data_IF_764918904501
#
_entry.id   IF_764918904501
#
_cell.length_a   1.000
_cell.length_b   1.000
_cell.length_c   1.000
_cell.angle_alpha   90.00
_cell.angle_beta   90.00
_cell.angle_gamma   90.00
#
_symmetry.space_group_name_H-M   'P 1'
#
loop_
_entity.id
_entity.type
_entity.pdbx_description
1 polymer ?
#
# COMPACT_ATOMS: atom_id res chain seq x y z
N UNK A 1 3.73 -19.87 23.31
CA UNK A 1 3.59 -20.80 22.00
C UNK A 1 2.44 -20.42 21.25
N UNK A 2 2.09 -19.53 20.79
CA UNK A 2 1.05 -20.00 19.78
C UNK A 2 0.72 -21.20 18.62
N UNK A 3 0.36 -22.48 19.29
CA UNK A 3 0.35 -23.18 18.28
C UNK A 3 -1.26 -22.30 17.37
N UNK A 4 -1.02 -21.74 16.50
CA UNK A 4 -2.20 -21.29 15.19
C UNK A 4 -1.30 -21.93 13.79
N UNK A 5 -2.09 -23.32 13.10
CA UNK A 5 -1.90 -23.49 11.89
C UNK A 5 -2.23 -22.72 10.83
N UNK A 6 -0.35 -22.24 10.24
CA UNK A 6 -0.59 -21.35 9.43
C UNK A 6 -1.08 -21.42 8.06
N UNK A 7 -2.17 -20.91 7.63
CA UNK A 7 -2.64 -21.49 5.73
C UNK A 7 -2.20 -20.23 5.40
N UNK A 8 -1.49 -20.78 4.40
CA UNK A 8 -1.41 -20.07 2.59
C UNK A 8 -2.53 -20.05 1.84
N UNK A 9 -3.51 -19.30 1.65
CA UNK A 9 -4.36 -19.85 0.48
C UNK A 9 -3.75 -18.90 -0.92
N UNK A 10 -3.37 -19.76 -1.73
CA UNK A 10 -3.06 -19.48 -3.18
C UNK A 10 -4.07 -19.29 -4.07
N UNK A 11 -4.39 -18.60 -4.38
CA UNK A 11 -5.90 -17.82 -5.26
C UNK A 11 -5.64 -17.79 -6.78
N UNK A 12 -7.09 -17.96 -7.15
CA UNK A 12 -6.66 -17.48 -8.69
C UNK A 12 -6.83 -15.71 -9.02
N UNK A 13 -6.90 -15.59 -10.23
CA UNK A 13 -7.42 -14.12 -10.16
C UNK A 13 -8.78 -14.00 -9.97
N UNK A 14 -9.05 -12.52 -8.98
CA UNK A 14 -10.18 -12.20 -8.63
C UNK A 14 -10.71 -11.02 -9.74
N UNK A 15 -11.81 -11.01 -9.85
CA UNK A 15 -12.83 -9.93 -10.60
C UNK A 15 -13.18 -8.95 -9.43
N UNK A 16 -14.14 -8.89 -8.59
CA UNK A 16 -13.99 -8.28 -7.51
C UNK A 16 -12.90 -7.94 -6.40
N UNK A 17 -12.06 -7.27 -7.08
CA UNK A 17 -11.10 -6.84 -6.20
C UNK A 17 -11.16 -5.98 -5.14
N UNK A 18 -12.58 -5.03 -5.42
CA UNK A 18 -12.79 -4.22 -4.32
C UNK A 18 -13.25 -4.98 -3.00
N UNK A 19 -14.40 -6.00 -3.19
CA UNK A 19 -14.41 -6.37 -2.14
C UNK A 19 -13.11 -7.52 -1.80
N UNK A 20 -12.57 -8.24 -2.39
CA UNK A 20 -11.03 -8.65 -2.06
C UNK A 20 -10.47 -7.94 -0.94
N UNK A 21 -10.26 -6.28 -1.46
CA UNK A 21 -9.24 -5.67 -0.43
C UNK A 21 -9.82 -4.92 0.51
N UNK A 22 -11.39 -5.15 0.39
CA UNK A 22 -11.89 -5.01 1.99
C UNK A 22 -12.13 -5.88 2.92
N UNK A 23 -11.16 -6.88 2.53
CA UNK A 23 -11.48 -8.60 3.48
C UNK A 23 -10.11 -8.27 4.50
N UNK A 24 -9.33 -7.84 3.88
CA UNK A 24 -7.91 -7.94 4.04
C UNK A 24 -7.34 -6.89 5.55
N UNK A 25 -6.65 -7.25 6.42
CA UNK A 25 -6.57 -6.70 7.52
C UNK A 25 -4.91 -5.75 7.22
N UNK A 26 -4.46 -6.47 6.45
CA UNK A 26 -2.79 -5.27 5.86
C UNK A 26 -2.37 -6.20 4.05
N UNK A 27 -2.08 -5.46 3.44
CA UNK A 27 -1.54 -5.36 2.06
C UNK A 27 0.00 -5.79 2.35
N UNK A 28 0.62 -6.41 1.76
CA UNK A 28 2.08 -6.60 2.04
C UNK A 28 2.41 -6.71 0.33
N UNK A 29 3.25 -5.33 -0.17
CA UNK A 29 3.82 -5.11 -1.07
C UNK A 29 5.64 -5.89 -1.34
N UNK A 30 5.86 -7.33 -1.18
CA UNK A 30 7.58 -7.14 -0.69
C UNK A 30 8.42 -7.20 -1.88
N UNK A 31 8.35 -6.24 -2.54
CA UNK A 31 9.06 -6.25 -3.90
C UNK A 31 10.63 -6.61 -3.94
N UNK A 32 11.11 -7.42 -4.22
CA UNK A 32 12.75 -7.33 -4.24
C UNK A 32 13.58 -6.80 -5.70
N UNK A 33 13.17 -6.62 -6.46
CA UNK A 33 13.67 -5.72 -7.35
C UNK A 33 12.41 -4.35 -8.20
N UNK A 34 13.33 -3.49 -8.95
CA UNK A 34 12.51 -2.30 -9.40
C UNK A 34 10.83 -2.94 -9.65
N UNK A 35 9.71 -2.34 -8.83
CA UNK A 35 8.80 -2.01 -9.02
C UNK A 35 8.72 -0.63 -9.53
N UNK A 36 7.77 -0.41 -10.43
CA UNK A 36 7.77 0.86 -11.41
C UNK A 36 7.01 1.86 -10.72
N UNK A 37 5.80 1.13 -9.95
CA UNK A 37 4.61 1.85 -8.72
C UNK A 37 4.11 1.31 -8.27
N UNK A 38 3.55 -0.16 -8.42
CA UNK A 38 2.80 -0.50 -6.86
C UNK A 38 1.44 -0.39 -7.32
N UNK A 39 0.77 -0.06 -8.19
CA UNK A 39 -0.90 0.22 -7.97
C UNK A 39 -1.86 -0.40 -6.83
N UNK A 40 -1.15 -1.83 -7.14
CA UNK A 40 -1.98 -2.49 -5.96
C UNK A 40 -1.96 -1.77 -4.78
N UNK A 41 -0.94 -0.63 -3.82
CA UNK A 41 -0.72 -0.26 -2.84
C UNK A 41 -1.52 1.21 -2.78
N UNK A 42 -1.87 1.91 -3.89
CA UNK A 42 -2.71 2.86 -4.30
C UNK A 42 -4.02 2.35 -4.05
N UNK A 43 -4.50 1.06 -4.82
CA UNK A 43 -5.90 0.51 -4.53
C UNK A 43 -6.17 0.09 -3.42
N UNK A 44 -5.47 -0.78 -2.46
CA UNK A 44 -5.35 -0.60 -0.87
C UNK A 44 -5.15 0.75 -0.19
N UNK A 45 -5.29 1.32 -0.50
CA UNK A 45 -4.86 2.72 0.35
C UNK A 45 -6.32 3.12 0.18
N UNK A 46 -6.72 3.23 -1.03
CA UNK A 46 -7.99 3.61 -1.64
C UNK A 46 -9.27 3.31 -0.64
N UNK A 47 -9.05 2.31 -0.32
CA UNK A 47 -10.05 1.26 0.56
C UNK A 47 -9.36 1.28 2.22
N UNK A 48 -9.01 2.22 2.96
CA UNK A 48 -8.51 2.41 3.88
C UNK A 48 -7.70 0.90 4.31
N UNK A 49 -7.26 0.22 3.72
CA UNK A 49 -5.99 -0.96 3.95
C UNK A 49 -4.99 -0.09 3.97
N UNK A 50 -4.21 -0.76 5.33
CA UNK A 50 -2.92 -0.45 5.68
C UNK A 50 -1.60 -1.14 5.12
N UNK A 51 -0.59 -0.76 4.28
CA UNK A 51 0.27 -1.10 3.54
C UNK A 51 1.53 -1.61 4.28
N UNK A 52 2.47 -2.43 3.72
CA UNK A 52 3.55 -2.58 3.95
C UNK A 52 4.57 -2.77 3.19
N UNK A 53 5.42 -2.02 2.48
CA UNK A 53 6.12 -1.98 0.59
C UNK A 53 7.34 -1.54 1.14
N UNK A 54 8.03 -2.39 0.32
CA UNK A 54 9.29 -1.94 0.10
C UNK A 54 10.11 -0.63 -0.61
N UNK A 55 11.14 -0.46 -0.34
CA UNK A 55 12.10 0.83 -0.64
C UNK A 55 11.94 0.98 -2.03
N UNK A 56 11.99 -0.96 -2.73
CA UNK A 56 12.02 -0.62 -4.16
C UNK A 56 11.07 -0.64 -5.26
N UNK A 57 10.01 -0.38 -4.38
CA UNK A 57 8.45 -0.11 -4.57
C UNK A 57 8.39 1.45 -5.39
N UNK A 58 8.81 2.15 -6.58
CA UNK A 58 8.42 3.37 -6.90
C UNK A 58 7.36 4.18 -6.02
N UNK A 59 6.14 3.80 -5.79
CA UNK A 59 5.23 4.67 -4.99
C UNK A 59 5.85 5.07 -3.77
N UNK A 60 6.97 4.17 -2.81
CA UNK A 60 7.73 4.76 -2.16
C UNK A 60 8.48 5.94 -1.66
N UNK A 61 8.98 6.37 -2.86
CA UNK A 61 9.06 7.69 -2.76
C UNK A 61 8.12 8.80 -2.26
N UNK A 62 7.07 8.77 -2.82
CA UNK A 62 5.59 8.99 -2.63
C UNK A 62 5.30 8.92 -1.14
N UNK A 63 5.08 8.22 -0.23
CA UNK A 63 4.97 7.78 1.10
C UNK A 63 5.98 8.11 2.11
N UNK A 64 5.56 8.54 3.71
CA UNK A 64 6.39 8.78 4.36
C UNK A 64 6.50 7.93 5.76
N UNK A 65 7.24 6.84 5.40
CA UNK A 65 7.15 5.93 6.54
C UNK A 65 6.83 6.11 8.00
N UNK A 66 6.16 4.83 8.26
CA UNK A 66 5.44 4.95 9.69
C UNK A 66 4.10 6.09 9.96
N UNK A 67 3.58 6.27 8.67
CA UNK A 67 2.77 7.23 9.10
C UNK A 67 1.51 7.27 8.05
N UNK A 68 1.78 7.32 6.79
CA UNK A 68 0.77 6.84 5.75
C UNK A 68 1.21 6.00 4.94
N UNK A 69 2.25 5.08 5.15
CA UNK A 69 2.05 3.67 4.78
C UNK A 69 3.80 3.11 5.40
N UNK A 70 3.81 1.72 5.64
CA UNK A 70 5.31 1.39 6.37
C UNK A 70 6.30 0.70 5.00
N UNK A 71 7.56 1.71 5.12
CA UNK A 71 8.26 1.57 4.02
C UNK A 71 9.50 0.57 4.90
N UNK A 72 9.55 -1.16 4.57
CA UNK A 72 11.20 -1.37 4.71
C UNK A 72 11.75 -1.60 3.24
N UNK A 73 13.30 -2.20 3.93
CA UNK A 73 14.18 -2.12 3.05
C UNK A 73 14.27 -3.44 2.37
N UNK A 74 14.14 -3.33 1.14
CA UNK A 74 14.48 -4.86 0.05
C UNK A 74 15.26 -5.86 0.69
N UNK A 75 14.96 -6.93 0.21
CA UNK A 75 15.88 -8.18 0.55
C UNK A 75 15.64 -8.09 2.10
N UNK A 76 15.35 -7.44 3.03
CA UNK A 76 15.12 -7.21 4.23
C UNK A 76 14.00 -8.23 4.64
N UNK A 77 14.29 -9.16 5.09
CA UNK A 77 13.00 -10.53 5.62
C UNK A 77 12.90 -10.05 7.12
N UNK A 78 13.67 -9.58 7.78
CA UNK A 78 13.54 -9.05 9.19
C UNK A 78 12.94 -7.74 9.97
N UNK A 79 13.06 -7.09 8.91
CA UNK A 79 12.31 -5.65 8.67
C UNK A 79 10.70 -5.94 8.94
N UNK A 80 10.74 -6.59 7.44
CA UNK A 80 9.69 -7.08 7.05
C UNK A 80 8.41 -7.71 8.26
N UNK A 81 9.58 -8.21 9.25
CA UNK A 81 8.44 -9.15 9.81
C UNK A 81 8.41 -8.42 10.80
N UNK A 82 9.11 -7.41 11.28
CA UNK A 82 8.85 -6.96 12.35
C UNK A 82 7.76 -5.71 12.25
N UNK A 83 7.84 -5.16 10.69
CA UNK A 83 6.39 -3.98 10.76
C UNK A 83 5.60 -4.94 10.69
N UNK A 84 5.66 -5.95 10.00
CA UNK A 84 3.97 -6.69 10.24
C UNK A 84 3.50 -7.06 11.49
N UNK A 85 4.44 -7.73 12.32
CA UNK A 85 3.87 -7.90 13.48
C UNK A 85 3.50 -6.59 14.74
N UNK A 86 4.04 -6.03 14.15
CA UNK A 86 3.78 -4.38 15.02
C UNK A 86 2.57 -3.91 14.62
N UNK A 87 2.13 -4.63 13.44
CA UNK A 87 0.99 -3.62 12.69
C UNK A 87 -0.12 -4.84 13.12
N UNK A 88 -0.08 -6.05 13.07
CA UNK A 88 -0.61 -6.91 13.44
C UNK A 88 -1.08 -6.82 14.87
N UNK A 89 0.00 -6.43 16.25
CA UNK A 89 -0.22 -6.20 17.31
C UNK A 89 -0.70 -4.69 17.74
N UNK A 90 -0.91 -3.98 17.24
CA UNK A 90 -1.22 -2.81 17.46
C UNK A 90 -2.33 -1.85 16.44
N UNK A 91 -3.30 -2.24 16.89
CA UNK A 91 -4.62 -1.76 16.47
C UNK A 91 -4.98 -0.05 15.74
N UNK A 92 -4.24 0.81 17.17
CA UNK A 92 -4.06 1.79 16.65
C UNK A 92 -3.34 2.49 15.74
N UNK A 93 -2.24 2.00 15.71
CA UNK A 93 -1.39 1.88 14.64
C UNK A 93 -1.52 2.20 13.19
N UNK A 94 -1.97 0.56 13.10
CA UNK A 94 -2.91 0.21 12.29
C UNK A 94 -3.88 0.95 11.32
N UNK A 95 -4.81 1.37 12.22
CA UNK A 95 -5.89 2.65 11.50
C UNK A 95 -5.26 3.21 12.24
N UNK A 96 -4.18 4.07 12.44
CA UNK A 96 -3.61 5.62 12.58
C UNK A 96 -3.41 5.73 11.06
N UNK A 97 -2.27 4.55 10.27
CA UNK A 97 -1.83 4.65 9.30
C UNK A 97 -2.82 4.42 8.13
N UNK A 98 -3.52 3.20 8.01
CA UNK A 98 -4.58 3.15 7.01
C UNK A 98 -4.88 4.35 6.64
N UNK A 99 -5.75 5.24 7.35
CA UNK A 99 -6.23 6.86 7.58
C UNK A 99 -5.58 8.04 6.93
N UNK A 100 -4.61 7.28 7.18
CA UNK A 100 -3.40 8.29 6.27
C UNK A 100 -3.35 8.03 4.82
N UNK A 101 -3.13 7.11 4.37
CA UNK A 101 -2.72 6.54 3.50
C UNK A 101 -3.96 6.93 2.42
N UNK A 102 -5.26 6.44 3.27
CA UNK A 102 -6.63 7.19 2.21
C UNK A 102 -6.40 8.44 1.69
N UNK A 103 -6.15 9.02 2.99
CA UNK A 103 -5.72 10.35 2.40
C UNK A 103 -4.52 11.03 1.39
N UNK A 104 -3.18 10.04 1.54
CA UNK A 104 -2.17 10.57 0.64
C UNK A 104 -2.82 9.95 -0.18
N UNK A 105 -3.40 8.88 -0.98
CA UNK A 105 -4.06 8.67 -1.81
C UNK A 105 -5.28 8.88 -2.73
N UNK A 106 -5.95 9.47 -2.14
CA UNK A 106 -7.24 10.94 -2.71
C UNK A 106 -6.60 11.81 -2.64
N UNK A 107 -5.44 12.64 -2.37
CA UNK A 107 -4.74 13.49 -2.37
C UNK A 107 -3.81 13.41 -3.85
N UNK A 108 -3.30 12.07 -4.03
CA UNK A 108 -2.02 12.24 -5.16
C UNK A 108 -2.38 10.83 -6.15
N UNK A 109 -3.04 9.96 -6.00
CA UNK A 109 -2.80 9.02 -6.65
C UNK A 109 -4.65 8.84 -7.53
N UNK A 110 -4.95 9.55 -7.35
CA UNK A 110 -6.45 9.91 -8.36
C UNK A 110 -6.45 9.84 -9.92
N UNK A 111 -7.31 9.39 -10.44
CA UNK A 111 -6.97 9.86 -12.33
C UNK A 111 -7.69 11.15 -12.44
N UNK A 112 -7.73 12.00 -11.97
CA UNK A 112 -8.37 13.32 -11.49
C UNK A 112 -6.96 14.04 -11.58
N UNK A 113 -6.05 13.94 -10.63
CA UNK A 113 -4.77 14.68 -10.37
C UNK A 113 -3.93 14.13 -11.17
N UNK A 114 -3.90 12.43 -12.00
CA UNK A 114 -2.84 12.19 -13.23
C UNK A 114 -3.50 13.17 -14.55
N UNK A 115 -4.71 13.08 -14.53
CA UNK A 115 -5.25 14.27 -16.23
C UNK A 115 -4.67 15.77 -15.61
N UNK A 116 -5.13 16.22 -14.27
CA UNK A 116 -5.00 17.72 -14.10
C UNK A 116 -3.07 17.86 -14.09
N UNK A 117 -2.00 17.12 -13.87
CA UNK A 117 -0.70 17.14 -14.07
C UNK A 117 -0.64 17.15 -15.26
N UNK A 118 -1.39 15.92 -16.13
CA UNK A 118 -0.87 15.59 -17.69
C UNK A 118 -1.14 16.98 -18.21
N UNK A 119 -2.39 17.68 -18.36
CA UNK A 119 -2.63 19.21 -18.96
C UNK A 119 -1.15 20.04 -18.73
N UNK A 120 -1.09 20.15 -17.97
CA UNK A 120 -0.45 21.04 -17.04
C UNK A 120 1.34 20.90 -17.43
N UNK A 121 1.71 19.40 -17.88
CA UNK A 121 2.79 19.06 -18.69
C UNK A 121 2.71 19.55 -20.04
N UNK A 122 1.65 19.23 -20.87
CA UNK A 122 1.43 19.52 -22.20
C UNK A 122 0.85 21.04 -22.69
N UNK A 123 0.53 21.82 -21.44
CA UNK A 123 0.05 23.38 -21.76
C UNK A 123 -1.30 23.35 -22.26
N UNK A 124 -2.05 22.14 -21.84
CA UNK A 124 -3.37 22.17 -22.04
C UNK A 124 -4.27 22.82 -20.67
N UNK A 125 -4.44 24.25 -21.18
CA UNK A 125 -5.87 25.00 -19.72
C UNK A 125 -6.67 23.95 -20.10
N UNK A 126 -7.29 23.36 -18.95
CA UNK A 126 -8.66 22.58 -18.70
C UNK A 126 -9.70 22.90 -19.71
N UNK A 127 -10.19 22.33 -20.42
CA UNK A 127 -11.25 22.11 -21.39
C UNK A 127 -12.48 22.12 -20.48
#
# INVERSE_FOLDING_TARGET
MLNSQFSINIISRIDDIASFYNSLDLLVLPSREHDPFGLVVAEAMMLEVPVVVTDACGIADYLEDGKDAVVVKADSSDELKEEILKLIDNADLRNSVAKAGFKTAQKQFTVNKMVERYCDLIGSKNV
#
